data_IF_043519226812
#
_entry.id   IF_043519226812
#
_cell.length_a   1.000
_cell.length_b   1.000
_cell.length_c   1.000
_cell.angle_alpha   90.00
_cell.angle_beta   90.00
_cell.angle_gamma   90.00
#
_symmetry.space_group_name_H-M   'P 1'
#
loop_
_entity.id
_entity.type
_entity.pdbx_description
1 polymer ?
#
# COMPACT_ATOMS: atom_id res chain seq x y z
N UNK A 1 -9.54 -6.58 -13.47
CA UNK A 1 -8.30 -6.48 -11.92
C UNK A 1 -8.57 -7.72 -11.28
N UNK A 2 -7.42 -7.98 -10.67
CA UNK A 2 -7.19 -9.19 -9.66
C UNK A 2 -7.21 -8.62 -8.17
N UNK A 3 -8.38 -9.30 -7.36
CA UNK A 3 -8.80 -8.98 -5.40
C UNK A 3 -7.95 -9.65 -5.00
N UNK A 4 -7.65 -9.31 -4.34
CA UNK A 4 -6.82 -10.12 -3.04
C UNK A 4 -7.80 -9.52 -1.65
N UNK A 5 -7.92 -10.91 -1.00
CA UNK A 5 -8.09 -11.08 0.28
C UNK A 5 -7.19 -11.92 1.14
N UNK A 6 -7.35 -12.12 2.17
CA UNK A 6 -6.34 -12.51 3.61
C UNK A 6 -6.56 -14.22 3.56
N UNK A 7 -8.41 -14.24 3.28
CA UNK A 7 -8.36 -16.01 2.46
C UNK A 7 -8.10 -16.53 1.48
N UNK A 8 -8.11 -15.47 0.27
CA UNK A 8 -7.86 -15.84 -1.10
C UNK A 8 -6.32 -16.40 -1.21
N UNK A 9 -5.30 -15.14 -0.36
CA UNK A 9 -4.02 -15.31 -0.42
C UNK A 9 -3.69 -16.72 0.11
N UNK A 10 -4.35 -17.15 1.56
CA UNK A 10 -3.93 -18.48 2.50
C UNK A 10 -4.67 -19.99 1.49
N UNK A 11 -5.60 -19.75 1.17
CA UNK A 11 -5.96 -20.79 -0.04
C UNK A 11 -5.02 -21.08 -0.72
N UNK A 12 -4.14 -20.07 -1.22
CA UNK A 12 -2.95 -20.89 -2.65
C UNK A 12 -1.55 -21.23 -2.00
N UNK A 13 -1.51 -20.81 -0.75
CA UNK A 13 -0.30 -21.93 -0.01
C UNK A 13 -0.14 -22.70 0.20
N UNK A 14 -1.49 -23.94 0.07
CA UNK A 14 -1.54 -24.91 0.63
C UNK A 14 -1.12 -25.65 1.28
N UNK A 15 -1.35 -24.70 2.67
CA UNK A 15 -0.91 -25.33 3.83
C UNK A 15 -1.80 -26.01 4.85
N UNK A 16 -1.43 -26.92 5.30
CA UNK A 16 -1.84 -27.95 6.26
C UNK A 16 -2.19 -26.96 7.24
N UNK A 17 -3.33 -27.29 8.15
CA UNK A 17 -4.06 -26.59 9.45
C UNK A 17 -3.43 -26.86 10.37
N UNK A 18 -2.37 -26.11 10.90
CA UNK A 18 -1.30 -26.44 12.45
C UNK A 18 -0.17 -25.34 12.71
N UNK A 19 -0.35 -25.69 13.71
CA UNK A 19 0.75 -24.69 14.65
C UNK A 19 1.18 -22.92 14.78
N UNK A 20 0.33 -22.15 13.43
CA UNK A 20 0.64 -20.72 13.56
C UNK A 20 -0.55 -20.07 13.35
N UNK A 21 -0.11 -19.11 14.54
CA UNK A 21 -1.34 -17.91 14.53
C UNK A 21 -1.23 -17.17 12.96
N UNK A 22 -2.04 -16.88 12.24
CA UNK A 22 -1.83 -16.33 10.82
C UNK A 22 -2.74 -14.35 11.39
N UNK A 23 -2.24 -13.88 11.03
CA UNK A 23 -3.13 -12.18 11.13
C UNK A 23 -2.27 -11.28 10.00
N UNK A 24 -3.57 -11.04 9.19
CA UNK A 24 -2.89 -9.98 7.82
C UNK A 24 -4.14 -8.84 7.98
N UNK A 25 -4.35 -8.47 7.03
CA UNK A 25 -5.28 -7.72 6.77
C UNK A 25 -6.32 -7.70 6.17
N UNK A 26 -7.32 -7.25 6.31
CA UNK A 26 -8.56 -7.36 6.88
C UNK A 26 -9.44 -6.82 5.42
N UNK A 27 -10.64 -7.97 4.93
CA UNK A 27 -11.18 -7.01 3.38
C UNK A 27 -10.66 -7.34 2.49
N UNK A 28 -10.84 -6.69 1.58
CA UNK A 28 -10.26 -6.98 0.06
C UNK A 28 -9.53 -5.71 -0.44
N UNK A 29 -8.76 -6.22 -1.41
CA UNK A 29 -8.13 -4.97 -2.20
C UNK A 29 -7.69 -4.97 -3.63
N UNK A 30 -7.27 -4.50 -4.64
CA UNK A 30 -7.34 -4.92 -5.71
C UNK A 30 -5.47 -4.96 -6.06
N UNK A 31 -5.22 -6.13 -6.91
CA UNK A 31 -3.73 -5.99 -7.24
C UNK A 31 -3.20 -5.10 -8.23
N UNK A 32 -3.26 -4.23 -7.81
CA UNK A 32 -1.75 -3.36 -8.90
C UNK A 32 -0.28 -4.01 -9.03
N UNK A 33 -0.09 -4.02 -10.13
CA UNK A 33 1.41 -4.41 -10.41
C UNK A 33 1.87 -3.66 -11.57
N UNK A 34 3.50 -3.67 -12.26
CA UNK A 34 3.43 -3.02 -13.42
C UNK A 34 3.01 -3.28 -15.01
N UNK A 35 2.66 -2.46 -15.63
CA UNK A 35 1.64 -2.33 -16.75
C UNK A 35 0.50 -1.83 -16.48
N UNK A 36 -0.14 -2.49 -14.69
CA UNK A 36 -1.38 -1.50 -14.69
C UNK A 36 -1.90 -0.24 -14.79
N UNK A 37 -3.44 -0.22 -16.05
CA UNK A 37 -3.88 0.98 -16.92
C UNK A 37 -2.61 1.43 -17.90
N UNK A 38 -2.27 0.40 -18.46
CA UNK A 38 -1.93 0.71 -19.34
C UNK A 38 -0.48 1.55 -19.69
N UNK A 39 0.37 1.62 -18.62
CA UNK A 39 1.51 2.36 -18.06
C UNK A 39 2.42 1.31 -18.07
N UNK A 40 3.90 2.16 -19.04
CA UNK A 40 4.93 1.33 -18.72
C UNK A 40 5.87 1.67 -17.74
N UNK A 41 5.59 1.51 -16.16
CA UNK A 41 6.28 1.75 -15.01
C UNK A 41 7.35 1.07 -14.17
N UNK A 42 7.77 -0.21 -15.72
CA UNK A 42 9.12 -0.82 -15.09
C UNK A 42 10.19 -0.37 -14.29
N UNK A 43 10.59 -0.08 -13.39
CA UNK A 43 11.84 0.23 -12.92
C UNK A 43 11.67 1.66 -12.37
N UNK A 44 10.31 2.19 -12.33
CA UNK A 44 10.21 3.11 -11.01
C UNK A 44 8.71 3.36 -10.89
N UNK A 45 7.60 2.58 -11.18
CA UNK A 45 6.13 2.45 -10.80
C UNK A 45 5.68 1.82 -8.58
N UNK A 46 7.21 1.08 -8.77
CA UNK A 46 6.57 -0.08 -8.00
C UNK A 46 5.85 0.72 -6.36
N UNK A 47 6.47 1.75 -5.55
CA UNK A 47 5.96 2.48 -4.90
C UNK A 47 4.66 3.02 -5.29
N UNK A 48 4.33 3.51 -6.30
CA UNK A 48 2.72 3.87 -7.38
C UNK A 48 2.07 2.60 -7.00
N UNK A 49 2.39 1.40 -7.37
CA UNK A 49 1.89 0.24 -7.52
C UNK A 49 0.93 -0.49 -5.83
N UNK A 50 2.14 -0.29 -5.06
CA UNK A 50 2.08 -0.08 -3.89
C UNK A 50 0.88 0.31 -3.38
N UNK A 51 0.76 1.63 -3.88
CA UNK A 51 0.06 2.93 -2.88
C UNK A 51 -1.28 2.95 -3.76
N UNK A 52 -1.66 2.03 -5.06
CA UNK A 52 -2.67 2.39 -5.48
C UNK A 52 -3.26 0.62 -4.90
N UNK A 53 -2.82 -0.37 -4.49
CA UNK A 53 -3.23 -1.49 -3.84
C UNK A 53 -4.02 -1.17 -2.56
N UNK A 54 -2.97 -0.24 -1.74
CA UNK A 54 -3.67 0.30 -0.69
C UNK A 54 -4.87 1.10 -0.67
N UNK A 55 -4.78 2.12 -1.84
CA UNK A 55 -5.94 2.70 -1.77
C UNK A 55 -7.24 2.23 -2.47
N UNK A 56 -6.87 1.01 -3.16
CA UNK A 56 -8.16 0.18 -3.26
C UNK A 56 -8.93 -0.53 -2.26
N UNK A 57 -8.18 -0.41 -1.07
CA UNK A 57 -7.99 -1.34 0.04
C UNK A 57 -9.62 -0.08 0.73
N UNK A 58 -8.69 0.75 1.22
CA UNK A 58 -9.98 2.11 1.52
C UNK A 58 -11.06 2.61 0.52
N UNK A 59 -10.91 2.13 -0.75
CA UNK A 59 -12.08 1.86 -1.79
C UNK A 59 -13.40 1.08 -1.21
N UNK A 60 -12.76 -0.29 -0.94
CA UNK A 60 -13.50 -1.57 -0.70
C UNK A 60 -14.18 -1.60 0.53
N UNK A 61 -13.03 -1.17 1.19
CA UNK A 61 -13.26 -2.12 2.97
C UNK A 61 -13.68 -0.70 3.71
N UNK A 62 -13.45 0.74 3.66
CA UNK A 62 -13.92 1.45 4.42
C UNK A 62 -15.25 2.92 3.27
N UNK A 63 -14.78 2.12 2.30
CA UNK A 63 -16.36 2.63 1.55
C UNK A 63 -15.96 4.04 0.99
N UNK A 64 -14.84 4.15 1.28
CA UNK A 64 -14.23 5.83 0.61
C UNK A 64 -14.45 6.69 -0.64
N UNK A 65 -15.14 7.55 -0.88
CA UNK A 65 -15.83 7.94 -2.13
C UNK A 65 -14.73 8.79 -3.01
N UNK A 66 -13.43 7.86 -3.58
CA UNK A 66 -12.82 8.66 -4.27
C UNK A 66 -12.24 7.25 -5.69
N UNK A 67 -11.83 7.32 -6.38
CA UNK A 67 -11.20 6.44 -7.60
C UNK A 67 -9.91 6.03 -7.22
N UNK A 68 -9.13 4.95 -7.60
CA UNK A 68 -7.89 4.80 -7.07
C UNK A 68 -7.16 5.60 -8.38
N UNK A 69 -5.97 6.47 -8.11
CA UNK A 69 -5.60 7.34 -8.57
C UNK A 69 -4.26 6.74 -9.43
N UNK A 70 -4.86 7.22 -10.86
CA UNK A 70 -3.47 6.92 -11.97
C UNK A 70 -2.09 7.27 -11.53
N UNK A 71 -1.18 7.13 -12.02
CA UNK A 71 0.78 7.65 -11.24
C UNK A 71 0.94 8.50 -11.95
N UNK A 72 0.15 9.68 -12.72
CA UNK A 72 0.20 11.33 -13.24
C UNK A 72 -0.43 11.72 -11.64
N UNK A 73 -1.53 11.25 -11.06
CA UNK A 73 -2.54 11.92 -10.59
C UNK A 73 -1.70 11.80 -9.10
N UNK A 74 -1.17 10.91 -9.05
CA UNK A 74 -0.41 10.57 -7.44
C UNK A 74 0.62 11.88 -7.91
N UNK A 75 1.49 12.02 -8.57
CA UNK A 75 2.60 12.98 -9.12
C UNK A 75 1.87 14.29 -8.64
N UNK A 76 0.62 14.79 -9.29
CA UNK A 76 0.11 15.91 -9.16
C UNK A 76 -0.53 16.15 -7.48
N UNK A 77 -0.95 14.86 -7.24
CA UNK A 77 -1.92 15.26 -5.42
C UNK A 77 0.18 15.73 -4.38
N UNK A 78 0.64 14.74 -5.02
CA UNK A 78 2.53 15.12 -4.32
C UNK A 78 2.80 16.57 -4.21
N UNK A 79 2.49 17.46 -5.94
CA UNK A 79 2.79 18.40 -6.00
C UNK A 79 1.98 19.58 -5.60
N UNK A 80 0.36 19.45 -5.03
CA UNK A 80 -0.72 20.11 -4.98
C UNK A 80 -0.21 19.94 -3.26
N UNK A 81 -0.06 19.35 -2.70
CA UNK A 81 0.81 19.04 -1.31
C UNK A 81 1.98 20.15 -0.65
N UNK A 82 2.93 20.34 -1.74
CA UNK A 82 3.68 20.85 -1.24
C UNK A 82 5.52 19.70 -1.40
N UNK A 83 5.17 18.89 -1.30
CA UNK A 83 6.08 17.53 -1.35
C UNK A 83 7.02 17.72 -2.90
N UNK A 84 6.62 17.75 -3.35
CA UNK A 84 7.31 17.83 -4.84
C UNK A 84 7.71 19.32 -5.72
N UNK A 85 8.26 19.39 -6.46
CA UNK A 85 8.71 20.33 -7.41
C UNK A 85 7.53 20.14 -8.56
N UNK A 86 7.13 21.12 -9.22
CA UNK A 86 6.72 20.91 -10.52
C UNK A 86 6.79 20.12 -11.67
N UNK A 87 8.43 19.67 -11.95
CA UNK A 87 9.22 19.51 -12.69
C UNK A 87 9.02 17.77 -12.54
N UNK A 88 8.29 17.50 -10.84
CA UNK A 88 8.06 15.66 -10.73
C UNK A 88 6.44 15.42 -11.47
N UNK A 89 6.06 16.13 -11.73
CA UNK A 89 4.95 15.62 -12.91
C UNK A 89 5.18 15.19 -14.06
N UNK A 90 4.22 14.31 -14.42
CA UNK A 90 4.91 13.26 -15.60
C UNK A 90 6.51 13.14 -15.59
N UNK A 91 7.50 12.77 -14.51
CA UNK A 91 8.08 12.28 -14.26
C UNK A 91 8.56 10.88 -14.08
N UNK A 92 9.37 9.67 -14.37
CA UNK A 92 9.79 8.67 -14.24
C UNK A 92 10.43 8.35 -12.87
N UNK A 93 10.53 8.81 -11.85
CA UNK A 93 10.94 9.35 -10.68
C UNK A 93 9.88 8.49 -9.18
N UNK A 94 10.76 7.43 -8.94
CA UNK A 94 10.08 6.40 -8.20
C UNK A 94 9.46 7.20 -6.86
N UNK A 95 8.69 6.72 -5.49
CA UNK A 95 8.03 7.20 -4.58
C UNK A 95 8.55 6.25 -3.44
N UNK A 96 8.37 7.00 -2.03
CA UNK A 96 9.07 5.71 -0.91
C UNK A 96 7.49 6.11 0.01
N UNK A 97 7.94 5.40 1.01
CA UNK A 97 7.08 5.32 1.74
C UNK A 97 5.83 6.36 2.83
N UNK A 98 6.84 7.20 2.86
CA UNK A 98 6.52 8.90 3.06
C UNK A 98 5.59 9.04 2.25
N UNK A 99 5.99 9.60 0.50
CA UNK A 99 4.92 9.88 -0.39
C UNK A 99 3.69 9.00 -0.17
N UNK A 100 3.84 7.71 -0.20
CA UNK A 100 2.77 7.38 -0.12
C UNK A 100 1.79 7.67 0.94
N UNK A 101 2.60 8.05 2.27
CA UNK A 101 1.87 7.96 3.37
C UNK A 101 0.87 9.59 3.18
N UNK A 102 1.87 10.20 2.78
CA UNK A 102 1.44 11.46 2.72
C UNK A 102 -0.35 11.75 1.35
N UNK A 103 -0.08 10.69 0.37
CA UNK A 103 -1.07 10.68 -0.27
C UNK A 103 -2.51 10.04 -0.09
N UNK A 104 -1.95 8.99 1.14
CA UNK A 104 -3.38 7.95 1.79
C UNK A 104 -3.70 8.97 2.73
N UNK A 105 -2.69 10.21 3.31
CA UNK A 105 -3.79 10.93 4.28
C UNK A 105 -4.56 12.00 3.66
N UNK A 106 -3.60 12.69 2.37
CA UNK A 106 -4.49 13.45 1.58
C UNK A 106 -6.06 12.77 1.32
N UNK A 107 -6.01 11.92 0.49
CA UNK A 107 -7.26 10.85 0.08
C UNK A 107 -8.21 10.55 1.02
N UNK A 108 -7.49 9.93 2.03
CA UNK A 108 -8.44 9.30 2.94
C UNK A 108 -8.57 10.21 3.89
N UNK A 109 -7.80 10.99 4.86
CA UNK A 109 -8.38 11.69 6.02
C UNK A 109 -7.88 10.75 7.60
N UNK A 110 -6.99 9.87 6.95
CA UNK A 110 -6.57 8.87 7.52
C UNK A 110 -5.03 9.48 8.07
N UNK A 111 -4.51 9.01 9.34
CA UNK A 111 -2.77 9.35 9.74
C UNK A 111 -2.20 7.45 9.44
N UNK A 112 -1.49 7.79 9.03
CA UNK A 112 0.01 6.79 8.63
C UNK A 112 0.97 6.82 9.72
N UNK A 113 1.54 5.35 10.30
CA UNK A 113 2.75 5.63 10.44
C UNK A 113 3.92 4.26 10.03
N UNK A 114 5.02 5.36 9.65
CA UNK A 114 6.17 4.81 9.24
C UNK A 114 6.99 3.97 10.39
N UNK A 115 7.22 2.72 10.27
CA UNK A 115 8.06 1.80 11.04
C UNK A 115 9.41 1.99 10.69
N UNK A 116 10.87 2.40 11.44
CA UNK A 116 12.01 1.67 10.02
C UNK A 116 12.40 0.22 11.05
N UNK A 117 12.27 -0.60 9.82
CA UNK A 117 13.52 -1.93 10.03
C UNK A 117 14.50 -1.39 9.81
N UNK A 118 15.21 -1.76 11.00
CA UNK A 118 17.06 -1.96 10.54
C UNK A 118 17.19 -2.69 9.91
N UNK A 119 18.06 -2.93 8.85
CA UNK A 119 18.99 -4.08 7.61
C UNK A 119 17.60 -4.96 7.64
N UNK A 120 16.48 -5.12 7.56
CA UNK A 120 15.13 -6.13 7.96
C UNK A 120 15.24 -6.72 8.86
N UNK A 121 15.73 -6.62 9.97
CA UNK A 121 15.56 -7.18 11.27
C UNK A 121 14.62 -6.81 11.94
N UNK A 122 13.12 -7.83 11.64
CA UNK A 122 11.94 -7.49 12.68
C UNK A 122 11.91 -8.41 13.91
N UNK A 123 12.10 -6.93 14.40
CA UNK A 123 12.38 -7.73 16.01
C UNK A 123 11.01 -8.26 16.90
N UNK A 124 10.84 -8.56 17.69
CA UNK A 124 9.87 -8.96 18.37
C UNK A 124 8.53 -8.14 18.78
N UNK A 125 9.18 -6.92 18.94
CA UNK A 125 8.49 -5.72 18.94
C UNK A 125 7.85 -5.37 17.84
N UNK A 126 8.78 -4.95 16.81
CA UNK A 126 8.04 -4.79 15.26
C UNK A 126 7.00 -6.08 14.94
N UNK A 127 7.08 -6.78 15.25
CA UNK A 127 6.33 -8.30 15.20
C UNK A 127 4.93 -8.11 15.54
N UNK A 128 4.96 -7.85 17.26
CA UNK A 128 4.05 -7.39 17.87
C UNK A 128 3.21 -6.29 17.46
N UNK A 129 3.96 -5.36 16.91
CA UNK A 129 3.21 -4.10 16.28
C UNK A 129 2.02 -4.35 15.31
N UNK A 130 2.94 -5.36 14.39
CA UNK A 130 2.59 -5.59 13.11
C UNK A 130 0.74 -6.64 13.76
N UNK A 131 1.22 -7.14 14.09
CA UNK A 131 0.02 -8.35 14.63
C UNK A 131 -1.09 -7.46 15.47
N UNK A 132 -0.99 -6.49 15.98
CA UNK A 132 -1.79 -5.27 16.70
C UNK A 132 -2.29 -4.51 15.67
N UNK A 133 -1.87 -3.81 14.98
CA UNK A 133 -2.25 -3.21 13.54
C UNK A 133 -3.39 -4.39 12.47
N UNK A 134 -2.99 -5.28 12.54
CA UNK A 134 -3.59 -6.13 11.75
C UNK A 134 -4.92 -6.43 12.40
N UNK A 135 -4.63 -6.62 14.03
CA UNK A 135 -5.94 -6.87 14.45
C UNK A 135 -6.71 -5.50 15.40
N UNK A 136 -6.55 -4.40 15.05
CA UNK A 136 -6.91 -3.39 15.32
C UNK A 136 -7.01 -2.90 13.95
N UNK A 137 -6.58 -2.26 12.79
CA UNK A 137 -7.01 -1.78 11.64
C UNK A 137 -7.33 -2.22 10.84
N UNK A 138 -6.48 -3.27 10.20
CA UNK A 138 -6.56 -4.24 9.73
C UNK A 138 -6.23 -3.69 7.95
N UNK A 139 -5.49 -2.85 7.84
CA UNK A 139 -4.74 -2.38 6.29
C UNK A 139 -3.52 -2.89 6.35
N UNK A 140 -3.53 -2.99 4.87
CA UNK A 140 -2.41 -3.51 3.97
C UNK A 140 -1.31 -2.71 4.79
N UNK A 141 -0.05 -3.67 4.62
CA UNK A 141 1.30 -2.58 4.88
C UNK A 141 2.27 -2.92 3.59
N UNK A 142 2.59 -1.33 3.39
CA UNK A 142 3.67 -1.39 2.67
C UNK A 142 5.35 -1.57 3.21
N UNK A 143 6.46 -1.93 2.21
CA UNK A 143 7.33 -2.49 2.82
C UNK A 143 8.07 -1.58 1.63
N UNK A 144 8.78 -0.33 2.14
CA UNK A 144 9.89 0.46 1.13
C UNK A 144 11.54 -0.41 1.57
N UNK A 145 12.16 0.11 0.67
CA UNK A 145 13.60 -0.44 0.20
C UNK A 145 14.06 0.38 0.59
#
# INVERSE_FOLDING_TARGET
MLTLSLGTCLSALDEEPGEYNIVGFKGSCYYYHYGAQGVNDQGWGCGYRTLQTILSWYKLTKSCPFDVPTLLEVQNILHEIGDKPRVFVDSHDWIGTYECGLVIQHLTKHDFKIIRVEKGNFTEEIIKFLIHHFQAEGSPVMLGK
#
